data_IF_422605512129
#
_entry.id   IF_422605512129
#
_cell.length_a   1.000
_cell.length_b   1.000
_cell.length_c   1.000
_cell.angle_alpha   90.00
_cell.angle_beta   90.00
_cell.angle_gamma   90.00
#
_symmetry.space_group_name_H-M   'P 1'
#
loop_
_entity.id
_entity.type
_entity.pdbx_description
1 polymer ?
#
# COMPACT_ATOMS: atom_id res chain seq x y z
N UNK A 1 -5.88 10.28 -16.29
CA UNK A 1 -4.88 9.30 -16.84
C UNK A 1 -4.86 8.03 -15.87
N UNK A 2 -5.28 7.38 -16.40
CA UNK A 2 -4.96 5.66 -16.07
C UNK A 2 -3.58 5.41 -15.64
N UNK A 3 -3.34 5.24 -14.40
CA UNK A 3 -2.12 4.78 -13.91
C UNK A 3 -1.65 3.36 -13.58
N UNK A 4 -0.72 2.68 -13.94
CA UNK A 4 -0.35 1.37 -13.92
C UNK A 4 -0.06 0.74 -11.97
N UNK A 5 -0.17 2.09 -11.92
CA UNK A 5 0.38 1.78 -10.07
C UNK A 5 -1.02 1.87 -9.17
N UNK A 6 -1.25 0.94 -8.17
CA UNK A 6 -2.46 0.97 -7.26
C UNK A 6 -1.79 0.75 -5.52
N UNK A 7 -2.34 2.12 -4.73
CA UNK A 7 -2.47 2.21 -3.87
C UNK A 7 -3.68 1.59 -2.82
N UNK A 8 -3.75 0.56 -2.10
CA UNK A 8 -4.78 0.20 -1.20
C UNK A 8 -4.93 -0.07 -0.20
N UNK A 9 -5.64 1.08 0.70
CA UNK A 9 -5.25 1.14 2.40
C UNK A 9 -6.72 0.74 2.85
N UNK A 10 -6.79 -0.23 3.58
CA UNK A 10 -7.95 -0.12 5.25
C UNK A 10 -7.31 1.04 5.61
N UNK A 11 -8.67 1.84 5.79
CA UNK A 11 -8.97 3.46 6.30
C UNK A 11 -9.56 3.36 7.46
N UNK A 12 -9.31 4.03 8.25
CA UNK A 12 -10.19 4.42 9.43
C UNK A 12 -10.43 6.01 9.89
N UNK A 13 -11.30 6.46 10.60
CA UNK A 13 -11.19 8.53 10.58
C UNK A 13 -10.17 9.11 11.14
N UNK A 14 -9.05 8.23 11.40
CA UNK A 14 -7.43 9.23 12.10
C UNK A 14 -6.92 9.14 10.51
N UNK A 15 -7.11 8.28 9.69
CA UNK A 15 -6.37 7.81 8.57
C UNK A 15 -5.12 9.37 8.16
N UNK A 16 -4.42 8.58 7.63
CA UNK A 16 -3.34 9.77 7.02
C UNK A 16 -3.17 10.16 5.44
N UNK A 17 -4.08 9.36 4.75
CA UNK A 17 -4.04 9.15 3.54
C UNK A 17 -4.22 10.38 2.73
N UNK A 18 -4.84 11.17 3.20
CA UNK A 18 -4.74 12.61 2.32
C UNK A 18 -3.48 13.59 2.50
N UNK A 19 -3.07 12.83 3.37
CA UNK A 19 -1.28 13.65 2.82
C UNK A 19 -0.45 12.78 1.92
N UNK A 20 -0.88 11.56 1.65
CA UNK A 20 -0.55 10.54 0.34
C UNK A 20 -0.98 11.52 -0.48
N UNK A 21 -1.41 12.63 -0.99
CA UNK A 21 -2.58 12.57 -1.98
C UNK A 21 -1.37 14.31 -2.87
N UNK A 22 -1.00 14.89 -1.38
CA UNK A 22 0.33 16.24 -1.60
C UNK A 22 1.00 15.89 -2.78
N UNK A 23 1.45 16.62 -4.06
CA UNK A 23 1.16 16.59 -5.22
C UNK A 23 1.19 16.03 -6.04
N UNK A 24 2.22 15.79 -7.68
CA UNK A 24 1.49 15.09 -8.63
C UNK A 24 1.59 13.84 -7.89
N UNK A 25 0.61 12.37 -8.96
CA UNK A 25 0.68 11.16 -8.23
C UNK A 25 0.61 10.59 -9.17
N UNK A 26 1.63 9.42 -9.24
CA UNK A 26 1.57 8.30 -10.93
C UNK A 26 0.93 7.16 -10.23
N UNK A 27 -0.15 7.02 -9.59
CA UNK A 27 -1.37 5.96 -8.74
C UNK A 27 -2.40 6.48 -8.81
N UNK A 28 -2.99 5.16 -9.01
CA UNK A 28 -4.76 5.46 -7.87
C UNK A 28 -5.00 5.10 -6.77
N UNK A 29 -5.44 6.06 -6.04
CA UNK A 29 -5.76 5.49 -4.41
C UNK A 29 -6.85 4.71 -4.33
N UNK A 30 -6.92 3.94 -3.86
CA UNK A 30 -8.33 2.70 -3.30
C UNK A 30 -8.25 2.70 -1.76
N UNK A 31 -9.55 3.03 -1.04
CA UNK A 31 -9.66 3.03 -0.41
C UNK A 31 -10.65 2.51 0.68
N UNK A 32 -10.45 1.25 1.50
CA UNK A 32 -11.41 0.35 1.72
C UNK A 32 -11.48 0.27 3.71
N UNK A 33 -12.45 1.11 3.46
CA UNK A 33 -12.98 1.65 4.82
C UNK A 33 -13.55 0.58 5.79
N UNK A 34 -13.28 0.67 6.88
CA UNK A 34 -13.27 -0.17 8.12
C UNK A 34 -14.24 0.28 9.30
N UNK A 35 -14.36 1.00 8.93
CA UNK A 35 -15.07 1.72 10.43
C UNK A 35 -16.56 2.74 9.73
N UNK A 36 -16.84 3.47 10.20
CA UNK A 36 -18.42 4.16 9.84
C UNK A 36 -18.07 5.32 9.41
N UNK A 37 -16.70 5.82 9.06
CA UNK A 37 -16.33 7.30 8.59
C UNK A 37 -16.65 7.24 7.16
N UNK A 38 -17.22 6.31 5.89
CA UNK A 38 -16.85 6.12 4.59
C UNK A 38 -17.54 7.58 4.11
N UNK A 39 -18.56 8.29 4.69
CA UNK A 39 -19.04 9.26 4.25
C UNK A 39 -18.22 10.95 4.25
N UNK A 40 -17.47 10.87 5.63
CA UNK A 40 -16.26 11.59 5.32
C UNK A 40 -15.04 11.80 4.38
N UNK A 41 -14.57 10.57 3.18
CA UNK A 41 -13.74 9.99 2.55
C UNK A 41 -14.60 10.33 1.16
N UNK A 42 -15.63 10.07 0.88
CA UNK A 42 -16.40 10.18 -0.49
C UNK A 42 -15.70 11.24 -0.97
N UNK A 43 -15.40 12.16 -0.86
CA UNK A 43 -14.68 13.18 -2.16
C UNK A 43 -12.58 12.80 -1.87
N UNK A 44 -12.42 12.60 -1.73
CA UNK A 44 -10.75 12.24 -1.77
C UNK A 44 -10.34 10.87 -2.69
N UNK A 45 -11.27 9.97 -3.17
CA UNK A 45 -10.76 9.34 -4.25
C UNK A 45 -12.43 8.51 -4.80
N UNK A 46 -12.39 7.96 -6.56
CA UNK A 46 -13.48 7.81 -7.49
C UNK A 46 -13.09 5.59 -6.43
N UNK A 47 -12.92 5.43 -5.96
CA UNK A 47 -12.37 3.89 -5.44
C UNK A 47 -12.35 3.61 -3.86
N UNK A 48 -13.99 4.22 -3.59
CA UNK A 48 -13.92 3.57 -1.93
C UNK A 48 -15.40 2.54 -1.58
N UNK A 49 -14.95 1.76 -0.84
CA UNK A 49 -15.77 0.89 -0.19
C UNK A 49 -15.71 0.76 1.14
N UNK A 50 -16.59 -0.35 1.80
CA UNK A 50 -16.75 -0.31 3.34
C UNK A 50 -16.32 -1.63 3.57
N UNK A 51 -15.18 -2.08 4.18
CA UNK A 51 -15.43 -3.66 4.63
C UNK A 51 -14.86 -3.69 5.67
N UNK A 52 -15.27 -4.26 6.26
CA UNK A 52 -14.59 -4.53 8.22
C UNK A 52 -13.88 -5.49 8.58
N UNK A 53 -12.82 -5.62 8.93
CA UNK A 53 -12.15 -6.73 9.06
C UNK A 53 -10.46 -5.71 9.27
N UNK A 54 -9.08 -7.34 9.39
CA UNK A 54 -7.88 -6.63 9.29
C UNK A 54 -7.21 -6.30 7.95
N UNK A 55 -5.81 -5.51 7.83
CA UNK A 55 -5.88 -5.58 7.00
C UNK A 55 -5.76 -5.83 5.59
N UNK A 56 -4.53 -7.30 5.84
CA UNK A 56 -4.85 -7.99 4.61
C UNK A 56 -5.76 -8.78 4.16
N UNK A 57 -6.67 -9.09 5.12
CA UNK A 57 -7.81 -9.40 5.12
C UNK A 57 -8.65 -9.05 3.87
N UNK A 58 -8.99 -7.52 4.56
CA UNK A 58 -9.74 -6.37 3.78
C UNK A 58 -9.29 -6.37 2.76
N UNK A 59 -8.21 -6.21 2.18
CA UNK A 59 -6.93 -6.24 0.94
C UNK A 59 -7.65 -6.89 0.21
N UNK A 60 -7.67 -8.77 0.82
CA UNK A 60 -7.82 -9.40 0.50
C UNK A 60 -9.39 -9.31 -0.62
N UNK A 61 -10.32 -9.52 0.40
CA UNK A 61 -11.82 -9.50 -0.08
C UNK A 61 -12.03 -8.40 -1.25
N UNK A 62 -11.43 -6.46 -0.84
CA UNK A 62 -11.45 -6.08 -2.25
C UNK A 62 -10.88 -6.60 -3.01
N UNK A 63 -9.80 -7.23 -3.53
CA UNK A 63 -9.14 -7.24 -4.60
C UNK A 63 -9.71 -9.16 -5.23
N UNK A 64 -10.88 -9.47 -4.41
CA UNK A 64 -11.62 -10.79 -4.77
C UNK A 64 -13.15 -9.82 -5.12
N UNK A 65 -13.59 -8.75 -4.88
CA UNK A 65 -14.95 -8.04 -5.02
C UNK A 65 -14.54 -7.19 -6.74
N UNK A 66 -13.33 -6.81 -6.84
CA UNK A 66 -12.87 -6.33 -8.00
C UNK A 66 -11.73 -7.16 -8.50
N UNK A 67 -11.93 -8.31 -9.17
CA UNK A 67 -10.46 -9.13 -9.93
C UNK A 67 -9.97 -8.08 -10.93
N UNK A 68 -10.71 -7.58 -11.67
CA UNK A 68 -10.29 -6.69 -12.93
C UNK A 68 -9.03 -5.58 -12.34
N UNK A 69 -8.97 -5.64 -11.08
CA UNK A 69 -7.98 -4.57 -10.44
C UNK A 69 -6.16 -5.41 -10.98
N UNK A 70 -6.60 -6.81 -10.66
CA UNK A 70 -5.06 -7.48 -10.68
C UNK A 70 -4.74 -7.66 -12.10
N UNK A 71 -4.92 -6.98 -13.49
CA UNK A 71 -5.02 -6.91 -14.14
C UNK A 71 -4.55 -5.49 -14.75
N UNK A 72 -5.20 -4.68 -14.32
CA UNK A 72 -5.30 -3.28 -14.55
C UNK A 72 -3.98 -2.54 -13.85
N UNK A 73 -3.68 -2.71 -13.04
CA UNK A 73 -2.22 -2.72 -12.37
C UNK A 73 -0.85 -3.40 -12.28
N UNK A 74 0.18 -2.83 -12.28
CA UNK A 74 1.56 -3.55 -12.37
C UNK A 74 1.99 -3.76 -11.07
N UNK A 75 1.59 -2.58 -10.39
CA UNK A 75 2.51 -2.46 -8.79
C UNK A 75 1.59 -2.23 -7.78
N UNK A 76 1.32 -2.72 -6.59
CA UNK A 76 0.32 -2.85 -5.54
C UNK A 76 0.91 -2.03 -4.12
N UNK A 77 0.79 -1.52 -3.72
CA UNK A 77 1.18 -0.88 -2.33
C UNK A 77 0.23 -0.64 -1.53
N UNK A 78 0.30 -1.64 0.08
CA UNK A 78 -0.70 -1.63 1.01
C UNK A 78 -0.10 -0.51 2.52
N UNK A 79 -0.22 0.43 2.32
CA UNK A 79 0.62 1.10 3.42
C UNK A 79 -0.59 1.11 4.82
N UNK A 80 -0.80 1.15 6.17
CA UNK A 80 -1.21 1.22 6.76
C UNK A 80 -1.84 2.38 6.63
N UNK A 81 -2.84 2.95 7.40
CA UNK A 81 -3.38 4.34 7.51
C UNK A 81 -2.73 5.79 7.72
N UNK A 82 -1.94 5.52 8.63
CA UNK A 82 -1.28 6.16 10.29
C UNK A 82 0.50 6.04 9.50
N UNK A 83 0.72 5.66 8.05
CA UNK A 83 1.73 6.05 7.41
C UNK A 83 1.77 7.89 6.97
N UNK A 84 2.63 8.42 7.68
CA UNK A 84 2.68 9.72 7.48
C UNK A 84 4.32 9.72 6.25
N UNK A 85 3.70 9.77 5.19
CA UNK A 85 4.02 10.36 3.74
C UNK A 85 3.65 10.97 2.46
N UNK A 86 4.02 11.35 1.61
CA UNK A 86 3.71 12.41 0.47
C UNK A 86 3.46 11.60 -0.80
N UNK A 87 3.21 11.96 -1.84
CA UNK A 87 3.27 11.59 -3.33
C UNK A 87 4.19 11.27 -3.51
N UNK A 88 5.81 12.28 -3.43
CA UNK A 88 6.70 12.07 -3.98
C UNK A 88 7.64 10.74 -3.65
N UNK A 89 7.56 10.22 -2.00
CA UNK A 89 8.07 9.12 -1.18
C UNK A 89 7.11 7.78 -2.24
N UNK A 90 5.52 7.86 -2.29
CA UNK A 90 4.95 6.73 -2.99
C UNK A 90 5.67 6.50 -4.12
N UNK A 91 5.33 7.63 -5.37
CA UNK A 91 6.35 7.57 -6.57
C UNK A 91 7.50 7.33 -6.87
N UNK A 92 8.31 7.40 -5.64
CA UNK A 92 9.69 7.02 -5.68
C UNK A 92 10.04 5.49 -5.43
N UNK A 93 8.86 5.04 -4.59
CA UNK A 93 8.48 3.36 -4.54
C UNK A 93 8.28 2.83 -5.65
N UNK A 94 7.24 3.15 -6.51
CA UNK A 94 6.93 2.39 -7.64
C UNK A 94 7.88 2.82 -8.89
N UNK A 95 8.64 3.98 -9.01
CA UNK A 95 9.96 3.71 -10.23
C UNK A 95 10.92 2.96 -9.65
N UNK A 96 11.44 2.84 -8.41
CA UNK A 96 12.42 1.95 -7.86
C UNK A 96 11.42 0.27 -8.03
N UNK A 97 10.46 0.28 -8.10
CA UNK A 97 10.01 -1.16 -8.05
C UNK A 97 10.01 -1.44 -9.80
N UNK A 98 9.59 -0.60 -10.60
CA UNK A 98 9.55 -0.35 -11.86
C UNK A 98 11.49 -0.81 -12.26
N UNK A 99 12.41 0.36 -12.03
CA UNK A 99 13.50 0.41 -12.39
C UNK A 99 14.02 -0.81 -12.13
N UNK A 100 14.10 -1.60 -11.06
CA UNK A 100 14.87 -2.70 -9.80
C UNK A 100 14.13 -4.02 -10.44
N UNK A 101 13.19 -4.18 -11.20
CA UNK A 101 12.87 -5.24 -11.37
C UNK A 101 12.27 -5.91 -9.48
N UNK A 102 11.51 -5.07 -9.25
CA UNK A 102 11.44 -5.77 -7.93
C UNK A 102 10.45 -6.65 -7.65
N UNK A 103 10.23 -7.77 -6.83
CA UNK A 103 9.13 -8.74 -6.78
C UNK A 103 8.31 -7.92 -5.32
N UNK A 104 8.96 -7.73 -4.31
CA UNK A 104 8.52 -7.01 -3.20
C UNK A 104 9.16 -6.26 -2.98
N UNK A 105 8.93 -4.89 -2.17
CA UNK A 105 9.81 -4.00 -1.40
C UNK A 105 8.79 -3.24 -0.55
N UNK A 106 9.51 -1.94 0.13
CA UNK A 106 9.23 -1.47 1.03
C UNK A 106 9.80 0.08 0.82
N UNK A 107 8.88 1.19 1.38
CA UNK A 107 9.81 2.36 1.40
C UNK A 107 10.81 2.05 3.05
N UNK A 108 12.03 2.70 2.95
CA UNK A 108 12.65 2.67 4.34
C UNK A 108 11.72 3.62 5.11
N UNK A 109 11.76 3.18 6.44
CA UNK A 109 11.55 3.72 7.57
C UNK A 109 12.02 4.59 8.10
N UNK A 110 11.91 5.72 8.71
CA UNK A 110 12.15 6.48 9.78
C UNK A 110 12.20 6.02 11.58
N UNK A 111 13.02 6.16 11.99
CA UNK A 111 13.28 5.68 13.51
C UNK A 111 11.74 5.71 14.36
N UNK A 112 11.17 4.65 15.11
CA UNK A 112 10.15 4.70 15.55
C UNK A 112 9.92 3.08 16.33
N UNK A 113 9.19 3.47 16.93
CA UNK A 113 9.36 2.09 18.48
C UNK A 113 8.95 0.67 17.76
N UNK A 114 8.37 0.63 16.28
CA UNK A 114 7.47 -0.41 15.55
C UNK A 114 8.69 -0.42 14.90
N UNK A 115 9.83 -0.45 14.58
CA UNK A 115 10.86 -0.51 13.43
C UNK A 115 12.38 -1.41 13.28
N UNK A 116 12.36 -1.79 12.51
CA UNK A 116 13.65 -2.94 12.77
C UNK A 116 15.02 -2.09 12.41
N UNK A 117 15.72 -2.55 12.58
CA UNK A 117 17.51 -1.59 12.48
C UNK A 117 17.53 -1.79 10.85
N UNK A 118 17.04 -2.71 10.15
CA UNK A 118 17.37 -3.30 8.71
C UNK A 118 16.34 -2.18 8.03
N UNK A 119 14.90 -2.20 8.39
CA UNK A 119 14.23 -1.24 7.41
C UNK A 119 14.05 0.17 7.24
N UNK A 120 15.14 0.86 8.44
CA UNK A 120 15.82 1.78 8.98
C UNK A 120 16.19 2.76 7.55
N UNK A 121 15.99 3.85 6.99
CA UNK A 121 16.59 4.44 6.52
C UNK A 121 18.21 4.66 6.61
N UNK A 122 19.01 4.54 5.58
CA UNK A 122 19.99 4.62 5.58
C UNK A 122 20.86 5.58 4.25
N UNK A 123 21.31 6.55 4.55
CA UNK A 123 21.70 7.93 3.84
C UNK A 123 22.69 7.53 2.82
N UNK A 124 23.44 6.03 2.84
CA UNK A 124 24.66 6.03 2.20
C UNK A 124 24.22 5.10 1.04
N UNK A 125 22.55 4.52 1.34
CA UNK A 125 22.34 3.34 -0.11
C UNK A 125 21.17 4.00 -0.24
N UNK A 126 20.85 3.69 -1.85
CA UNK A 126 18.90 4.28 -1.82
C UNK A 126 18.47 3.04 -2.23
N UNK A 127 19.23 1.57 -2.31
CA UNK A 127 18.41 0.88 -2.17
C UNK A 127 18.84 -0.39 -1.27
N UNK A 128 18.50 -1.81 -0.68
CA UNK A 128 19.35 -2.67 0.17
C UNK A 128 18.23 -3.82 -0.38
N UNK A 129 19.01 -4.64 -0.42
CA UNK A 129 18.07 -6.04 -0.43
C UNK A 129 18.18 -6.66 1.00
N UNK A 130 17.19 -7.33 1.47
CA UNK A 130 16.75 -7.50 3.02
C UNK A 130 15.82 -8.51 2.58
N UNK A 131 15.95 -9.61 3.94
CA UNK A 131 15.20 -11.12 4.14
C UNK A 131 13.34 -10.55 4.32
N UNK A 132 13.19 -9.66 4.22
CA UNK A 132 11.61 -9.97 5.30
C UNK A 132 10.98 -8.30 4.11
N UNK A 133 9.86 -7.91 4.49
CA UNK A 133 9.39 -6.55 4.11
C UNK A 133 8.50 -6.20 5.17
N UNK A 134 8.26 -5.14 5.83
CA UNK A 134 6.86 -4.89 6.75
C UNK A 134 6.02 -4.81 6.29
N UNK A 135 4.76 -5.77 7.12
CA UNK A 135 3.32 -5.68 6.60
C UNK A 135 2.48 -4.42 6.57
N UNK A 136 3.10 -3.10 7.73
CA UNK A 136 2.90 -2.05 7.44
C UNK A 136 3.08 -1.24 6.09
N UNK A 137 4.05 -1.72 5.28
CA UNK A 137 4.17 -0.76 4.09
C UNK A 137 4.41 -1.43 3.34
N UNK A 138 4.15 -2.82 2.80
CA UNK A 138 4.61 -3.95 1.48
C UNK A 138 4.13 -3.21 0.05
N UNK A 139 4.78 -3.28 -0.46
CA UNK A 139 4.70 -2.87 -1.95
C UNK A 139 4.90 -4.32 -2.90
N UNK A 140 3.79 -5.13 -3.74
CA UNK A 140 4.50 -6.27 -4.44
C UNK A 140 4.23 -5.02 -6.24
N UNK A 141 5.02 -6.35 -6.89
CA UNK A 141 4.58 -6.39 -8.25
C UNK A 141 3.01 -7.31 -8.50
N UNK A 142 2.10 -7.09 -9.35
CA UNK A 142 1.39 -8.52 -9.74
C UNK A 142 2.02 -9.86 -9.82
N UNK A 143 2.86 -9.48 -10.36
CA UNK A 143 3.42 -11.38 -10.39
C UNK A 143 3.37 -11.85 -8.84
N UNK A 144 4.38 -11.11 -7.86
CA UNK A 144 4.52 -11.57 -6.68
C UNK A 144 2.58 -11.62 -5.79
N UNK A 145 2.11 -10.48 -5.98
CA UNK A 145 0.83 -10.64 -5.38
C UNK A 145 0.11 -11.79 -5.68
N UNK A 146 -0.11 -11.95 -6.75
CA UNK A 146 -1.07 -13.12 -7.44
C UNK A 146 -0.70 -14.67 -6.81
N UNK A 147 0.79 -14.72 -6.65
CA UNK A 147 1.76 -15.95 -5.93
C UNK A 147 1.12 -15.76 -4.61
N UNK A 148 0.97 -15.04 -4.39
CA UNK A 148 0.80 -14.92 -2.24
C UNK A 148 -1.00 -14.51 -1.47
N UNK A 149 -1.49 -13.88 -2.54
CA UNK A 149 -2.81 -12.68 -2.00
C UNK A 149 -3.43 -13.81 -1.70
N UNK A 150 -3.42 -15.38 -1.89
CA UNK A 150 -4.02 -16.75 -0.53
C UNK A 150 -3.84 -16.35 0.82
N UNK A 151 -2.61 -16.37 0.98
CA UNK A 151 -2.17 -15.76 2.07
C UNK A 151 -2.74 -15.09 3.04
N UNK A 152 -3.13 -13.91 2.06
CA UNK A 152 -3.70 -12.47 2.79
C UNK A 152 -4.94 -12.95 4.00
N UNK A 153 -5.70 -14.13 3.29
CA UNK A 153 -6.61 -14.97 4.03
C UNK A 153 -6.75 -15.33 5.20
N UNK A 154 -5.84 -16.13 5.14
CA UNK A 154 -5.47 -17.02 6.35
C UNK A 154 -4.93 -16.35 7.52
N UNK A 155 -4.56 -15.04 7.56
CA UNK A 155 -4.03 -14.41 8.58
C UNK A 155 -5.26 -13.57 9.26
N UNK A 156 -5.72 -14.03 10.59
CA UNK A 156 -6.45 -13.43 11.06
C UNK A 156 -5.50 -11.99 12.45
N UNK A 157 -4.63 -11.98 12.23
CA UNK A 157 -3.89 -10.51 13.21
C UNK A 157 -3.00 -9.55 12.55
N UNK A 158 -3.30 -9.59 11.17
CA UNK A 158 -2.43 -9.14 10.56
C UNK A 158 -0.96 -9.60 10.49
#
# INVERSE_FOLDING_TARGET
MNHSNCVISAVGRSSLHRMWLKGECNFDLHLVVYDDSMEEFRGDTEYICHIKGYKLRVVYRYLEMYPELKERYNYFFFPDDDIQMDAAVINTLFEAMRRYRLQIAQPALRMSYYTWSHTLQDRYCKLRYINFVEMMVPCFSREALNKVLFTFNENETG
#
